data_IF_552630994639
#
_entry.id   IF_552630994639
#
_cell.length_a   1.000
_cell.length_b   1.000
_cell.length_c   1.000
_cell.angle_alpha   90.00
_cell.angle_beta   90.00
_cell.angle_gamma   90.00
#
_symmetry.space_group_name_H-M   'P 1'
#
loop_
_entity.id
_entity.type
_entity.pdbx_description
1 polymer ?
#
# COMPACT_ATOMS: atom_id res chain seq x y z
N UNK A 1 2.50 -6.03 -6.24
CA UNK A 1 3.65 -6.85 -5.65
C UNK A 1 3.43 -6.96 -3.96
N UNK A 2 3.83 -8.41 -3.53
CA UNK A 2 3.49 -9.22 -2.57
C UNK A 2 4.61 -9.11 -1.83
N UNK A 3 4.40 -8.70 -0.15
CA UNK A 3 5.85 -9.39 0.95
C UNK A 3 4.92 -9.78 2.31
N UNK A 4 5.97 -10.91 2.13
CA UNK A 4 5.49 -12.00 3.35
C UNK A 4 6.13 -12.27 4.25
N UNK A 5 5.52 -12.77 5.29
CA UNK A 5 6.27 -12.66 6.99
C UNK A 5 5.39 -13.84 7.74
N UNK A 6 6.50 -14.17 8.36
CA UNK A 6 6.41 -15.32 9.05
C UNK A 6 5.23 -14.73 10.56
N UNK A 7 4.68 -15.38 11.20
CA UNK A 7 3.92 -15.33 12.39
C UNK A 7 3.73 -16.65 13.35
N UNK A 8 3.96 -16.32 14.81
CA UNK A 8 3.73 -17.58 15.97
C UNK A 8 2.45 -17.59 16.89
N UNK A 9 1.90 -16.45 16.53
CA UNK A 9 0.45 -15.74 17.73
C UNK A 9 -0.55 -16.10 16.66
N UNK A 10 -2.10 -16.45 17.31
CA UNK A 10 -3.19 -16.72 16.46
C UNK A 10 -3.44 -15.55 15.28
N UNK A 11 -4.03 -15.69 14.17
CA UNK A 11 -4.69 -15.54 13.01
C UNK A 11 -5.37 -14.28 13.36
N UNK A 12 -6.24 -14.35 14.15
CA UNK A 12 -6.73 -12.71 14.99
C UNK A 12 -6.38 -11.39 15.50
N UNK A 13 -5.06 -12.41 16.67
CA UNK A 13 -4.39 -11.70 17.10
C UNK A 13 -3.07 -10.85 16.10
N UNK A 14 -2.54 -11.20 15.37
CA UNK A 14 -1.52 -11.04 14.07
C UNK A 14 -2.63 -9.87 13.47
N UNK A 15 -3.98 -10.24 12.96
CA UNK A 15 -4.54 -8.99 12.11
C UNK A 15 -5.03 -7.59 12.76
N UNK A 16 -5.31 -8.12 14.42
CA UNK A 16 -5.36 -6.93 14.89
C UNK A 16 -4.26 -6.01 15.30
N UNK A 17 -2.83 -6.54 15.15
CA UNK A 17 -1.54 -6.28 15.92
C UNK A 17 -1.64 -5.40 14.43
N UNK A 18 -1.55 -5.95 13.31
CA UNK A 18 -1.48 -5.57 11.92
C UNK A 18 -2.12 -3.90 11.56
N UNK A 19 -3.89 -4.35 12.23
CA UNK A 19 -4.36 -3.03 11.91
C UNK A 19 -3.85 -1.84 13.17
N UNK A 20 -3.31 -2.26 14.18
CA UNK A 20 -3.07 -1.58 15.30
C UNK A 20 -1.66 -0.70 14.67
N UNK A 21 -0.82 -0.89 14.19
CA UNK A 21 0.57 -0.63 13.25
C UNK A 21 0.23 -0.25 12.07
N UNK A 22 -1.17 -0.10 11.20
CA UNK A 22 -1.41 0.82 10.30
C UNK A 22 -2.31 1.80 10.71
N UNK A 23 -2.99 1.54 11.58
CA UNK A 23 -3.48 3.02 12.23
C UNK A 23 -2.66 4.26 12.79
N UNK A 24 -1.41 3.53 13.91
CA UNK A 24 -0.14 3.93 14.19
C UNK A 24 0.70 5.10 12.84
N UNK A 25 0.36 4.56 12.11
CA UNK A 25 0.95 4.90 10.75
C UNK A 25 0.14 5.97 9.68
N UNK A 26 -0.96 6.16 10.72
CA UNK A 26 -1.51 7.75 10.00
C UNK A 26 -2.22 6.78 8.73
N UNK A 27 -2.75 5.56 8.28
CA UNK A 27 -3.64 4.66 7.50
C UNK A 27 -4.68 4.42 7.56
N UNK A 28 -5.57 5.01 6.64
CA UNK A 28 -7.27 4.70 6.79
C UNK A 28 -7.34 3.57 6.31
N UNK A 29 -8.29 2.72 7.19
CA UNK A 29 -8.89 1.29 6.80
C UNK A 29 -10.25 1.56 6.12
N UNK A 30 -10.40 0.63 4.99
CA UNK A 30 -11.79 1.10 4.29
C UNK A 30 -12.12 -0.42 4.76
N UNK A 31 -11.98 -1.28 4.24
CA UNK A 31 -12.13 -2.80 4.55
C UNK A 31 -11.83 -3.40 5.88
N UNK A 32 -12.57 -3.58 7.21
CA UNK A 32 -11.61 -5.08 7.76
C UNK A 32 -12.98 -6.06 7.79
N UNK A 33 -12.01 -7.49 7.26
CA UNK A 33 -12.86 -8.83 7.22
C UNK A 33 -12.12 -9.51 8.30
N UNK A 34 -12.53 -9.18 9.55
CA UNK A 34 -11.67 -10.26 10.21
C UNK A 34 -12.19 -11.90 10.17
N UNK A 35 -13.38 -12.17 9.81
CA UNK A 35 -13.70 -14.00 9.20
C UNK A 35 -13.02 -14.30 8.35
N UNK A 36 -11.99 -13.59 7.36
CA UNK A 36 -11.57 -14.10 6.20
C UNK A 36 -10.06 -13.95 6.49
N UNK A 37 -9.57 -12.97 7.84
CA UNK A 37 -8.45 -12.32 8.01
C UNK A 37 -7.84 -11.39 7.18
N UNK A 38 -8.14 -10.68 6.79
CA UNK A 38 -8.14 -9.61 5.59
C UNK A 38 -8.67 -8.58 5.83
N UNK A 39 -7.63 -7.43 5.36
CA UNK A 39 -8.29 -5.68 5.60
C UNK A 39 -7.44 -5.45 4.50
N UNK A 40 -8.41 -4.05 3.88
CA UNK A 40 -7.77 -3.07 2.95
C UNK A 40 -7.62 -1.49 3.67
N UNK A 41 -6.62 -0.73 3.05
CA UNK A 41 -6.39 0.38 3.23
C UNK A 41 -7.28 1.20 2.38
N UNK A 42 -7.91 2.73 2.20
CA UNK A 42 -8.41 3.55 1.90
C UNK A 42 -7.01 4.16 0.92
N UNK A 43 -7.30 4.67 -0.61
CA UNK A 43 -6.31 5.44 -1.40
C UNK A 43 -5.45 6.11 -0.24
N UNK A 44 -3.98 5.84 -0.66
CA UNK A 44 -3.15 6.64 -0.07
C UNK A 44 -2.45 7.60 -1.14
N UNK A 45 -1.73 8.53 -0.97
CA UNK A 45 -1.28 9.16 -1.98
C UNK A 45 0.52 9.24 -1.66
N UNK A 46 1.53 8.67 -2.49
CA UNK A 46 2.79 8.91 -2.65
C UNK A 46 3.45 9.70 -3.62
N UNK A 47 4.61 10.32 -3.52
CA UNK A 47 4.71 11.36 -4.39
C UNK A 47 6.15 11.22 -4.79
N UNK A 48 6.86 11.36 -5.54
CA UNK A 48 7.91 10.81 -5.94
C UNK A 48 8.65 11.96 -7.30
N UNK A 49 9.34 13.17 -6.80
CA UNK A 49 9.34 13.64 -7.90
C UNK A 49 8.69 14.49 -8.62
N UNK A 50 8.18 14.61 -9.54
CA UNK A 50 6.88 15.42 -10.66
C UNK A 50 5.98 14.00 -10.46
N UNK A 51 5.76 12.93 -10.04
CA UNK A 51 5.05 11.93 -10.77
C UNK A 51 4.43 11.27 -9.07
N UNK A 52 2.97 11.22 -8.86
CA UNK A 52 2.32 11.09 -8.27
C UNK A 52 1.55 9.73 -8.45
N UNK A 53 1.40 9.17 -7.05
CA UNK A 53 1.16 7.37 -7.39
C UNK A 53 -0.28 7.10 -6.36
N UNK A 54 -0.88 6.93 -6.50
CA UNK A 54 -2.21 6.61 -5.48
C UNK A 54 -1.73 4.91 -5.48
N UNK A 55 -2.22 4.78 -4.04
CA UNK A 55 -2.07 3.34 -3.58
C UNK A 55 -3.01 2.89 -2.92
N UNK A 56 -3.06 1.82 -2.66
CA UNK A 56 -4.27 1.19 -1.50
C UNK A 56 -3.16 -0.09 -1.38
N UNK A 57 -3.28 -0.39 0.49
CA UNK A 57 -2.66 -1.73 1.02
C UNK A 57 -3.87 -2.54 1.03
N UNK A 58 -3.30 -3.87 0.32
CA UNK A 58 -4.42 -5.08 1.13
C UNK A 58 -3.27 -5.66 1.71
N UNK A 59 -4.14 -6.11 2.59
CA UNK A 59 -3.69 -7.25 3.98
C UNK A 59 -3.88 -8.34 4.05
N UNK A 60 -3.87 -9.75 3.94
CA UNK A 60 -4.30 -11.27 4.00
C UNK A 60 -3.54 -11.54 5.21
N UNK A 61 -3.70 -12.67 5.85
CA UNK A 61 -3.44 -13.50 6.89
C UNK A 61 -3.84 -14.51 6.71
N UNK A 62 -2.62 -15.55 5.64
CA UNK A 62 -3.01 -17.27 5.75
C UNK A 62 -1.96 -17.92 6.79
N UNK A 63 -1.48 -18.67 5.92
CA UNK A 63 -0.28 -19.47 6.51
C UNK A 63 1.17 -18.18 6.99
N UNK A 64 1.05 -16.93 6.26
CA UNK A 64 2.22 -15.62 6.18
C UNK A 64 0.60 -14.24 6.09
N UNK A 65 1.57 -13.41 6.98
CA UNK A 65 1.07 -12.35 6.42
C UNK A 65 1.17 -11.94 5.40
N UNK A 66 0.43 -11.66 4.29
CA UNK A 66 0.74 -11.10 2.69
C UNK A 66 0.13 -9.50 2.71
N UNK A 67 1.21 -8.98 2.36
CA UNK A 67 0.66 -7.36 2.18
C UNK A 67 1.39 -7.03 0.95
N UNK A 68 0.20 -7.08 0.28
CA UNK A 68 -0.46 -6.20 -1.87
C UNK A 68 -0.18 -4.81 -1.65
N UNK A 69 0.52 -4.55 -2.43
CA UNK A 69 0.26 -2.62 -2.73
C UNK A 69 -0.30 -2.95 -4.44
N UNK A 70 -1.08 -2.44 -4.53
CA UNK A 70 -2.25 -2.10 -5.56
C UNK A 70 -2.05 -0.78 -5.72
N UNK A 71 -2.03 0.40 -6.63
CA UNK A 71 -1.10 1.25 -7.18
C UNK A 71 -1.53 2.07 -8.61
N UNK A 72 -2.15 3.20 -8.57
CA UNK A 72 -2.80 3.95 -9.91
C UNK A 72 -1.28 5.17 -9.53
N UNK A 73 -0.78 5.29 -11.42
CA UNK A 73 0.32 5.86 -11.85
C UNK A 73 -0.69 7.35 -12.26
N UNK A 74 -0.48 8.73 -11.54
CA UNK A 74 -1.22 9.66 -12.60
C UNK A 74 0.62 10.17 -13.34
N UNK A 75 -0.03 10.58 -14.76
CA UNK A 75 0.78 10.85 -15.59
C UNK A 75 0.00 12.48 -16.11
N UNK A 76 1.45 13.49 -15.87
CA UNK A 76 1.05 14.28 -17.12
C UNK A 76 0.84 14.26 -18.45
N UNK A 77 0.24 14.59 -19.24
CA UNK A 77 0.61 14.42 -20.69
C UNK A 77 1.26 15.51 -21.23
N UNK A 78 2.98 15.71 -21.50
CA UNK A 78 3.23 16.67 -21.88
C UNK A 78 3.48 16.85 -23.41
N UNK A 79 2.43 16.28 -24.31
CA UNK A 79 1.77 16.50 -25.75
C UNK A 79 2.59 17.61 -26.34
N UNK A 80 3.54 18.39 -27.25
CA UNK A 80 3.74 19.42 -27.74
C UNK A 80 2.39 20.14 -28.03
N UNK A 81 3.38 21.40 -27.89
CA UNK A 81 2.41 23.01 -28.30
C UNK A 81 1.14 22.82 -29.43
N UNK A 82 0.13 21.89 -29.51
CA UNK A 82 -1.18 22.24 -30.05
C UNK A 82 -2.39 21.60 -29.52
N UNK A 83 -2.83 22.36 -28.31
CA UNK A 83 -4.17 22.43 -28.09
C UNK A 83 -5.00 23.61 -27.53
N UNK A 84 -5.06 24.50 -28.07
CA UNK A 84 -5.94 25.63 -27.86
C UNK A 84 -7.39 25.57 -27.67
N UNK A 85 -7.43 24.97 -25.99
CA UNK A 85 -8.89 23.98 -26.14
C UNK A 85 -8.63 23.20 -24.54
N UNK A 86 -9.42 24.04 -23.46
CA UNK A 86 -10.03 23.38 -22.55
C UNK A 86 -10.30 21.52 -22.68
N UNK A 87 -9.40 20.57 -21.42
CA UNK A 87 -9.68 19.77 -21.09
C UNK A 87 -8.80 19.22 -20.29
N UNK A 88 -8.88 18.55 -19.03
CA UNK A 88 -7.48 18.20 -18.15
C UNK A 88 -6.79 17.02 -18.25
N UNK A 89 -5.55 16.57 -19.34
CA UNK A 89 -4.57 16.00 -19.82
C UNK A 89 -4.00 15.19 -18.58
N UNK A 90 -5.07 14.70 -17.57
CA UNK A 90 -4.64 13.79 -16.47
C UNK A 90 -4.70 12.78 -16.84
N UNK A 91 -3.91 11.47 -17.88
CA UNK A 91 -4.00 10.37 -17.78
C UNK A 91 -3.87 9.41 -16.78
N UNK A 92 -4.50 8.54 -15.75
CA UNK A 92 -4.45 7.72 -15.38
C UNK A 92 -4.02 6.48 -15.89
N UNK A 93 -2.94 5.92 -15.74
CA UNK A 93 -1.92 4.55 -16.15
C UNK A 93 -2.13 3.58 -14.68
N UNK A 94 -2.88 2.75 -15.01
CA UNK A 94 -2.58 1.26 -13.72
C UNK A 94 -1.44 1.07 -14.00
N UNK A 95 -0.30 1.28 -13.40
CA UNK A 95 1.12 0.76 -13.19
C UNK A 95 1.33 -0.62 -12.28
N UNK A 96 1.52 -1.83 -12.68
CA UNK A 96 1.54 -2.94 -12.32
C UNK A 96 2.73 -2.91 -10.80
N UNK A 97 3.71 -1.86 -11.19
CA UNK A 97 4.74 -1.66 -10.14
C UNK A 97 4.98 -0.43 -10.10
N UNK A 98 4.69 -0.03 -8.73
CA UNK A 98 5.53 1.16 -8.33
C UNK A 98 6.92 1.05 -8.23
N UNK A 99 7.48 1.95 -8.90
CA UNK A 99 9.00 1.82 -8.33
C UNK A 99 9.91 1.32 -7.31
N UNK A 100 10.40 0.86 -7.06
CA UNK A 100 10.90 -0.27 -5.96
C UNK A 100 11.47 1.17 -5.09
N UNK A 101 12.60 1.93 -5.08
CA UNK A 101 11.96 3.35 -4.11
C UNK A 101 11.43 3.50 -3.27
N UNK A 102 9.84 3.70 -3.79
CA UNK A 102 8.38 3.75 -2.96
C UNK A 102 8.42 2.74 -2.41
N UNK A 103 8.57 1.56 -3.27
CA UNK A 103 7.63 0.66 -2.56
C UNK A 103 8.66 -0.09 -1.25
N UNK A 104 10.28 0.39 -1.15
CA UNK A 104 10.71 0.30 -0.05
C UNK A 104 10.48 1.51 1.04
N UNK A 105 9.68 2.63 0.66
CA UNK A 105 9.77 3.54 1.36
C UNK A 105 8.17 3.24 2.13
N UNK A 106 7.17 2.53 1.50
CA UNK A 106 5.76 1.90 1.78
C UNK A 106 6.30 1.03 2.99
N UNK A 107 6.81 0.31 2.55
CA UNK A 107 7.11 -1.32 3.46
C UNK A 107 8.04 -0.85 4.64
N UNK A 108 9.11 -0.36 4.69
CA UNK A 108 10.12 -0.10 5.78
C UNK A 108 9.52 0.36 7.08
N UNK A 109 8.09 1.85 6.78
CA UNK A 109 7.78 1.57 8.13
C UNK A 109 6.76 0.88 9.07
N UNK A 110 6.08 -0.09 7.83
CA UNK A 110 5.20 -0.92 8.78
C UNK A 110 6.06 -2.33 8.97
N UNK A 111 6.95 -3.01 8.53
CA UNK A 111 7.95 -4.11 8.49
C UNK A 111 8.81 -3.63 10.21
N UNK A 112 9.25 -2.42 10.51
CA UNK A 112 9.45 -1.37 11.59
C UNK A 112 8.67 -1.51 12.47
N UNK A 113 7.38 -1.27 12.50
CA UNK A 113 6.59 -1.54 13.39
C UNK A 113 6.08 -2.80 13.79
N UNK A 114 6.00 -3.87 12.74
CA UNK A 114 5.84 -4.96 12.77
C UNK A 114 6.62 -5.93 14.02
N UNK A 115 8.09 -5.52 13.48
CA UNK A 115 8.89 -6.66 14.30
C UNK A 115 9.06 -5.61 15.97
N UNK A 116 8.87 -4.51 15.80
CA UNK A 116 8.89 -3.75 17.30
C UNK A 116 7.48 -4.70 18.39
N UNK A 117 6.80 -5.04 17.37
CA UNK A 117 5.41 -6.11 18.14
C UNK A 117 5.88 -7.50 17.86
N UNK A 118 7.27 -7.79 17.97
CA UNK A 118 7.67 -9.41 17.80
C UNK A 118 7.14 -10.15 16.90
N UNK A 119 6.63 -9.19 15.33
CA UNK A 119 6.93 -10.28 14.62
C UNK A 119 7.82 -10.29 13.97
N UNK A 120 8.42 -11.72 13.83
CA UNK A 120 10.21 -12.11 13.34
C UNK A 120 9.27 -12.27 11.72
N UNK A 121 10.66 -11.63 11.03
CA UNK A 121 10.89 -11.33 9.77
C UNK A 121 12.13 -12.22 9.39
N UNK A 122 12.37 -13.55 8.39
CA UNK A 122 13.06 -14.29 7.91
C UNK A 122 13.42 -13.67 6.51
#
# INVERSE_FOLDING_TARGET
MVRYSDYNISKGKVLDEVRAVLLSLDYEIDIYAPETYALSTKTTRIKRTLRKYDYILFVKISDKIEIHISAKRSIFNRGSESNIGKYEQIIQQTEDRIPLSLQKKIYKPILSELRKNKISFY
#
